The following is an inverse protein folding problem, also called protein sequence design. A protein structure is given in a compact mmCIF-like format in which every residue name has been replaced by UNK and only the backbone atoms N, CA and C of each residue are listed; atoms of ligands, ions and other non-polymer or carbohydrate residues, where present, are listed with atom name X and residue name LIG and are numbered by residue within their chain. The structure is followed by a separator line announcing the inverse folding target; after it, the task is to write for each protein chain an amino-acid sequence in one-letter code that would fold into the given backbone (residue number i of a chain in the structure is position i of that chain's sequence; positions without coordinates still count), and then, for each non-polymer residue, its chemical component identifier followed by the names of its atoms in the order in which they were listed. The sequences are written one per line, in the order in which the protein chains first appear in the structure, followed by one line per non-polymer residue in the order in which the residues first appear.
data_IF_143285725086
#
_entry.id   IF_143285725086
#
_cell.length_a   1.000
_cell.length_b   1.000
_cell.length_c   1.000
_cell.angle_alpha   90.00
_cell.angle_beta   90.00
_cell.angle_gamma   90.00
#
_symmetry.space_group_name_H-M   'P 1'
#
loop_
_entity.id
_entity.type
_entity.pdbx_description
1 polymer ?
#
# COMPACT_ATOMS: atom_id res chain seq x y z
N UNK A 1 -22.10 -0.30 -9.91
CA UNK A 1 -22.50 -1.45 -9.79
C UNK A 1 -24.18 -1.33 -8.80
N UNK A 2 -24.61 -2.26 -8.86
CA UNK A 2 -26.33 -1.97 -7.85
C UNK A 2 -25.85 -2.75 -6.78
N UNK A 3 -26.85 -2.23 -5.65
CA UNK A 3 -25.97 -3.34 -4.30
C UNK A 3 -26.17 -4.37 -4.45
N UNK A 4 -25.89 -5.08 -3.24
CA UNK A 4 -25.47 -6.24 -3.57
C UNK A 4 -24.88 -7.03 -5.16
N UNK A 5 -24.46 -6.88 -5.96
CA UNK A 5 -23.59 -6.94 -6.95
C UNK A 5 -22.30 -7.18 -6.21
N UNK A 6 -21.52 -8.07 -6.96
CA UNK A 6 -19.86 -8.97 -6.37
C UNK A 6 -19.42 -8.29 -7.12
N UNK A 7 -18.00 -8.26 -5.82
CA UNK A 7 -16.83 -7.49 -6.49
C UNK A 7 -15.65 -8.20 -5.28
N UNK A 8 -14.81 -8.62 -5.96
CA UNK A 8 -13.02 -9.31 -5.64
C UNK A 8 -12.15 -8.00 -5.12
N UNK A 9 -11.58 -8.27 -4.48
CA UNK A 9 -10.61 -7.46 -3.76
C UNK A 9 -9.38 -8.31 -3.09
N UNK A 10 -8.11 -7.73 -3.27
CA UNK A 10 -7.40 -8.35 -2.57
C UNK A 10 -7.24 -8.55 -0.83
N UNK A 11 -7.30 -9.66 0.32
CA UNK A 11 -7.73 -9.61 1.05
C UNK A 11 -6.99 -8.43 1.87
N UNK A 12 -7.28 -7.64 2.82
CA UNK A 12 -6.66 -6.58 3.76
C UNK A 12 -5.64 -7.20 4.23
N UNK A 13 -5.56 -7.88 5.29
CA UNK A 13 -3.93 -8.47 5.59
C UNK A 13 -3.12 -9.47 4.64
N UNK A 14 -3.46 -9.49 3.46
CA UNK A 14 -2.52 -9.77 2.69
C UNK A 14 -1.93 -8.51 1.79
N UNK A 15 -2.89 -7.75 1.86
CA UNK A 15 -2.01 -5.90 1.60
C UNK A 15 -3.11 -5.70 0.56
N UNK A 16 -4.71 -5.84 0.32
CA UNK A 16 -5.53 -5.06 0.17
C UNK A 16 -5.92 -3.73 0.72
N UNK A 17 -6.74 -3.25 0.28
CA UNK A 17 -7.33 -1.70 0.95
C UNK A 17 -8.65 -2.06 1.64
N UNK A 18 -9.37 -1.40 2.69
CA UNK A 18 -10.41 -1.11 3.20
C UNK A 18 -11.46 -0.69 2.48
N UNK A 19 -11.20 -0.14 1.38
CA UNK A 19 -12.07 0.30 0.73
C UNK A 19 -12.35 -0.90 -0.90
N UNK A 20 -11.57 -2.11 -0.75
CA UNK A 20 -11.76 -3.23 -1.58
C UNK A 20 -12.83 -4.16 -1.08
N UNK A 21 -12.92 -4.01 -0.16
CA UNK A 21 -14.10 -4.79 0.83
C UNK A 21 -13.32 -5.35 2.14
N UNK A 22 -13.90 -5.51 3.21
CA UNK A 22 -13.31 -6.50 4.32
C UNK A 22 -14.50 -6.80 5.22
N UNK A 23 -14.25 -7.85 6.07
CA UNK A 23 -15.03 -8.52 6.78
C UNK A 23 -14.50 -9.53 7.77
N UNK A 24 -14.47 -9.94 8.83
CA UNK A 24 -14.83 -10.84 9.21
C UNK A 24 -16.06 -12.01 9.88
N UNK A 25 -16.21 -13.05 10.01
CA UNK A 25 -17.19 -14.05 10.32
C UNK A 25 -18.55 -13.31 10.71
N UNK A 26 -17.74 -12.74 11.78
CA UNK A 26 -18.77 -11.89 12.65
C UNK A 26 -19.73 -10.63 12.51
N UNK A 27 -18.94 -9.84 11.47
CA UNK A 27 -19.17 -8.60 11.09
C UNK A 27 -19.04 -8.25 9.36
N UNK A 28 -19.44 -7.32 8.96
CA UNK A 28 -18.73 -6.20 8.07
C UNK A 28 -18.16 -4.73 7.88
N UNK A 29 -16.75 -5.33 8.47
CA UNK A 29 -15.57 -3.94 8.35
C UNK A 29 -16.39 -2.68 7.75
N UNK A 30 -15.57 -2.97 6.79
CA UNK A 30 -16.61 -1.81 5.41
C UNK A 30 -17.34 -1.67 4.96
N UNK A 31 -18.14 -0.60 4.77
CA UNK A 31 -19.13 -0.59 4.53
C UNK A 31 -19.10 -1.05 2.73
N UNK A 32 -18.39 -1.39 2.34
CA UNK A 32 -18.19 -1.68 1.03
C UNK A 32 -18.46 -3.32 0.96
N UNK A 33 -18.71 -3.99 2.14
CA UNK A 33 -19.02 -5.10 2.36
C UNK A 33 -20.26 -5.39 2.74
N UNK A 34 -21.04 -3.84 2.73
CA UNK A 34 -22.22 -3.81 3.33
C UNK A 34 -23.14 -3.93 2.41
N UNK A 35 -22.67 -2.76 1.27
CA UNK A 35 -22.93 -2.59 0.33
C UNK A 35 -23.47 -3.45 -0.97
N UNK A 36 -22.20 -3.91 -1.16
CA UNK A 36 -21.64 -5.10 -2.37
C UNK A 36 -21.44 -6.24 -0.91
N UNK A 37 -21.38 -7.30 -2.40
CA UNK A 37 -20.93 -8.81 -1.89
C UNK A 37 -19.82 -9.02 -1.96
N UNK A 38 -18.73 -8.59 -1.39
CA UNK A 38 -17.28 -9.26 -1.16
C UNK A 38 -16.72 -10.64 -1.16
N UNK A 39 -15.83 -10.70 -2.00
CA UNK A 39 -15.05 -12.52 -1.72
C UNK A 39 -13.42 -11.80 -1.83
N UNK A 40 -12.60 -11.97 -1.19
CA UNK A 40 -11.27 -11.81 -0.98
C UNK A 40 -10.66 -12.69 -2.00
N UNK A 41 -9.88 -12.62 -2.67
CA UNK A 41 -8.69 -13.32 -3.38
C UNK A 41 -7.24 -12.81 -2.16
N UNK A 42 -6.12 -14.08 -2.54
CA UNK A 42 -5.36 -13.92 -1.53
C UNK A 42 -3.67 -14.06 -2.45
N UNK A 43 -2.56 -13.66 -1.44
CA UNK A 43 -1.25 -14.28 -1.58
C UNK A 43 -1.01 -15.72 -1.45
N UNK A 44 -0.18 -16.60 -2.30
CA UNK A 44 0.24 -17.48 -1.87
C UNK A 44 1.11 -17.19 -0.53
N UNK A 45 1.15 -18.08 0.49
CA UNK A 45 1.62 -17.89 1.80
C UNK A 45 3.10 -18.56 2.14
N UNK A 46 3.77 -19.20 1.04
CA UNK A 46 4.65 -19.75 0.74
C UNK A 46 5.94 -18.33 0.43
N UNK A 47 5.15 -17.84 -0.65
CA UNK A 47 5.84 -16.63 -2.21
C UNK A 47 5.51 -15.82 -1.69
N UNK A 48 4.65 -15.25 -0.79
CA UNK A 48 4.33 -13.98 -0.69
C UNK A 48 3.48 -13.34 -1.95
N UNK A 49 3.05 -13.49 -3.27
CA UNK A 49 3.03 -13.17 -4.35
C UNK A 49 1.22 -13.49 -4.98
N UNK A 50 0.35 -12.43 -5.10
CA UNK A 50 -0.55 -13.03 -5.51
C UNK A 50 -0.91 -14.28 -6.26
N UNK A 51 -1.87 -14.96 -5.39
CA UNK A 51 -2.26 -16.56 -6.22
C UNK A 51 -3.33 -16.21 -7.56
N UNK A 52 -2.54 -16.14 -8.33
CA UNK A 52 -3.45 -15.63 -9.53
C UNK A 52 -4.31 -16.95 -10.13
N UNK A 53 -3.83 -18.10 -9.39
CA UNK A 53 -4.90 -19.40 -10.33
C UNK A 53 -5.38 -20.31 -8.94
N UNK A 54 -5.62 -19.29 -7.89
CA UNK A 54 -6.49 -18.74 -6.60
C UNK A 54 -7.50 -18.18 -7.14
N UNK A 55 -7.08 -17.04 -7.68
CA UNK A 55 -8.18 -16.04 -7.53
C UNK A 55 -8.85 -16.46 -9.26
N UNK A 56 -8.37 -16.70 -10.32
CA UNK A 56 -9.33 -17.69 -11.33
C UNK A 56 -10.66 -18.71 -10.97
N UNK A 57 -9.76 -19.58 -10.53
CA UNK A 57 -11.01 -20.81 -9.64
C UNK A 57 -11.50 -20.17 -9.29
N UNK A 58 -11.91 -19.07 -8.46
CA UNK A 58 -12.55 -18.67 -7.04
C UNK A 58 -13.28 -17.47 -7.72
N UNK A 59 -12.64 -16.73 -8.89
CA UNK A 59 -13.48 -15.89 -9.59
C UNK A 59 -15.01 -16.54 -10.66
N UNK A 60 -14.32 -17.75 -11.20
CA UNK A 60 -15.60 -18.60 -11.83
C UNK A 60 -16.51 -18.72 -10.98
N UNK A 61 -16.62 -19.29 -9.84
CA UNK A 61 -17.58 -19.53 -9.14
C UNK A 61 -17.97 -18.49 -8.84
N UNK A 62 -17.45 -17.55 -7.94
CA UNK A 62 -18.05 -16.23 -7.69
C UNK A 62 -18.72 -15.54 -8.43
N UNK A 63 -18.32 -15.36 -9.41
CA UNK A 63 -19.11 -14.99 -11.01
C UNK A 63 -19.22 -12.86 -10.44
N UNK A 64 -17.80 -12.41 -10.25
CA UNK A 64 -17.66 -11.15 -9.94
C UNK A 64 -18.18 -9.73 -10.72
N UNK A 65 -18.88 -8.96 -10.56
CA UNK A 65 -19.01 -7.99 -11.81
C UNK A 65 -17.80 -7.15 -11.77
N UNK A 66 -17.00 -6.94 -11.23
CA UNK A 66 -15.74 -6.12 -10.47
C UNK A 66 -14.61 -6.76 -9.56
N UNK A 67 -13.54 -7.16 -10.19
CA UNK A 67 -12.29 -7.42 -9.56
C UNK A 67 -11.24 -6.37 -9.87
N UNK A 68 -10.76 -6.17 -8.49
CA UNK A 68 -9.80 -5.07 -8.38
C UNK A 68 -8.78 -5.62 -8.37
N UNK A 69 -7.81 -4.73 -8.82
CA UNK A 69 -6.30 -5.14 -9.25
C UNK A 69 -5.70 -3.81 -8.33
N UNK A 70 -5.67 -3.39 -7.21
CA UNK A 70 -4.93 -2.68 -6.35
C UNK A 70 -4.12 -3.23 -5.09
N UNK A 71 -3.20 -2.36 -4.08
CA UNK A 71 -2.55 -2.92 -3.01
C UNK A 71 -2.47 -1.37 -2.25
N UNK A 72 -2.43 -2.07 -0.96
CA UNK A 72 -1.82 -1.29 0.04
C UNK A 72 -0.22 -1.62 0.97
N UNK A 73 -0.06 -2.62 1.15
CA UNK A 73 1.20 -3.58 1.24
C UNK A 73 1.45 -4.69 0.53
N UNK A 74 1.82 -4.50 -0.50
CA UNK A 74 2.26 -5.31 -1.63
C UNK A 74 3.88 -4.66 -2.45
N UNK A 75 4.82 -5.78 -2.44
CA UNK A 75 6.02 -4.78 -2.83
C UNK A 75 6.76 -5.30 -4.33
N UNK A 76 5.71 -6.16 -5.04
CA UNK A 76 5.37 -6.88 -6.17
C UNK A 76 5.07 -6.26 -6.51
N UNK A 77 5.17 -5.92 -8.69
CA UNK A 77 4.48 -5.57 -9.68
C UNK A 77 2.69 -6.34 -9.44
N UNK A 78 1.66 -5.66 -9.59
CA UNK A 78 0.91 -6.40 -10.63
C UNK A 78 0.38 -7.20 -11.75
N UNK A 79 0.57 -8.40 -11.96
CA UNK A 79 -0.01 -9.18 -13.33
C UNK A 79 -1.19 -8.60 -13.51
N UNK A 80 -0.97 -7.45 -14.92
CA UNK A 80 -2.53 -6.76 -15.31
C UNK A 80 -3.03 -7.17 -15.63
N UNK A 81 -2.22 -8.30 -17.12
CA UNK A 81 -2.37 -9.39 -17.93
C UNK A 81 -3.36 -10.44 -17.35
N UNK A 82 -2.90 -11.09 -16.21
CA UNK A 82 -3.18 -11.75 -15.90
C UNK A 82 -4.16 -11.90 -15.22
N UNK A 83 -4.50 -10.49 -14.76
CA UNK A 83 -6.41 -9.70 -13.75
C UNK A 83 -6.85 -9.47 -15.41
N UNK A 84 -6.55 -8.80 -16.10
CA UNK A 84 -7.44 -8.47 -17.41
C UNK A 84 -8.00 -10.16 -17.86
N UNK A 85 -7.34 -10.95 -17.82
CA UNK A 85 -7.66 -12.54 -18.71
C UNK A 85 -8.25 -13.33 -17.62
N UNK A 86 -8.38 -12.87 -16.36
CA UNK A 86 -9.17 -13.50 -14.97
C UNK A 86 -10.79 -12.52 -15.63
N UNK A 87 -10.74 -11.18 -15.45
CA UNK A 87 -11.79 -10.59 -15.67
C UNK A 87 -12.55 -11.05 -16.96
N UNK A 88 -11.94 -10.55 -17.74
CA UNK A 88 -12.37 -11.20 -19.14
C UNK A 88 -13.35 -12.72 -19.34
N UNK A 89 -13.20 -13.75 -18.44
CA UNK A 89 -13.32 -14.88 -18.39
C UNK A 89 -14.88 -14.83 -17.58
N UNK A 90 -14.75 -14.01 -16.68
CA UNK A 90 -15.83 -13.71 -15.50
C UNK A 90 -17.05 -12.73 -16.41
N UNK A 91 -16.50 -11.93 -17.65
CA UNK A 91 -17.35 -11.04 -18.01
C UNK A 91 -17.31 -10.36 -16.90
N UNK A 92 -16.34 -9.53 -16.37
CA UNK A 92 -16.43 -8.94 -15.24
C UNK A 92 -15.17 -7.51 -15.93
N UNK A 93 -15.38 -5.97 -14.71
CA UNK A 93 -15.11 -5.02 -15.18
C UNK A 93 -13.45 -5.72 -14.48
N UNK A 94 -12.66 -4.83 -15.15
CA UNK A 94 -10.88 -4.38 -14.34
C UNK A 94 -10.91 -3.33 -13.37
N UNK A 95 -10.97 -3.32 -12.34
CA UNK A 95 -10.51 -1.87 -12.17
C UNK A 95 -9.19 -1.77 -11.40
N UNK A 96 -8.05 -0.86 -11.24
CA UNK A 96 -7.14 -0.85 -11.25
C UNK A 96 -6.82 0.31 -10.00
N UNK A 97 -6.80 0.41 -8.81
CA UNK A 97 -6.10 1.53 -7.71
C UNK A 97 -4.71 1.37 -7.43
N UNK A 98 -4.59 2.48 -8.00
CA UNK A 98 -3.20 2.35 -7.93
C UNK A 98 -2.91 4.02 -7.07
N UNK A 99 -3.44 3.92 -5.98
CA UNK A 99 -3.27 5.01 -5.21
C UNK A 99 -1.84 4.80 -4.48
N UNK A 100 -1.21 3.84 -4.39
CA UNK A 100 0.01 3.64 -3.96
C UNK A 100 1.43 4.01 -4.86
N UNK A 101 1.40 3.98 -5.91
CA UNK A 101 1.75 3.83 -7.03
C UNK A 101 1.64 4.94 -8.19
N UNK A 102 0.91 5.74 -8.21
CA UNK A 102 0.52 6.29 -9.03
C UNK A 102 1.41 7.64 -9.55
N UNK A 103 2.36 8.14 -8.49
CA UNK A 103 3.48 8.75 -8.81
C UNK A 103 4.34 7.91 -9.95
N UNK A 104 5.34 6.73 -9.37
CA UNK A 104 5.80 6.00 -9.84
C UNK A 104 5.31 5.94 -11.65
N UNK A 105 3.58 5.94 -11.61
CA UNK A 105 3.05 5.16 -13.18
C UNK A 105 3.31 6.72 -13.93
N UNK A 106 3.07 7.77 -13.38
CA UNK A 106 2.88 9.12 -13.82
C UNK A 106 4.63 9.14 -14.68
N UNK A 107 5.40 9.11 -13.61
CA UNK A 107 6.95 9.11 -14.17
C UNK A 107 7.35 8.04 -15.05
N UNK A 108 6.62 6.99 -15.33
CA UNK A 108 6.63 6.02 -16.30
C UNK A 108 7.79 4.65 -15.80
N UNK A 109 7.96 4.66 -14.28
CA UNK A 109 9.08 3.78 -13.68
C UNK A 109 8.66 2.73 -12.92
N UNK A 110 7.41 2.42 -13.18
CA UNK A 110 6.96 1.06 -13.23
C UNK A 110 5.56 1.02 -14.64
N UNK A 111 5.09 -0.35 -14.28
CA UNK A 111 4.27 -1.00 -15.79
C UNK A 111 2.66 0.04 -15.13
N UNK A 112 2.08 0.30 -16.26
CA UNK A 112 0.84 1.55 -16.36
C UNK A 112 -0.30 0.15 -16.27
N UNK A 113 -1.07 0.17 -15.19
CA UNK A 113 -2.42 -0.10 -15.13
C UNK A 113 -3.32 0.47 -16.58
N UNK A 114 -3.08 1.38 -17.33
CA UNK A 114 -3.91 2.19 -18.36
C UNK A 114 -3.88 1.28 -19.60
N UNK A 115 -3.31 0.57 -19.54
CA UNK A 115 -2.83 -0.76 -21.02
C UNK A 115 -4.37 -1.55 -20.79
N UNK A 116 -4.68 -2.26 -19.76
CA UNK A 116 -5.66 -3.36 -19.42
C UNK A 116 -6.85 -2.84 -18.76
N UNK A 117 -7.01 -2.00 -17.77
CA UNK A 117 -7.87 -1.97 -16.78
C UNK A 117 -9.02 -1.28 -17.70
N UNK A 118 -10.43 -1.18 -16.90
CA UNK A 118 -11.06 -0.46 -17.65
C UNK A 118 -11.87 0.95 -17.09
N UNK A 119 -11.20 0.61 -15.50
CA UNK A 119 -11.76 1.58 -14.79
C UNK A 119 -10.11 1.73 -13.75
N UNK A 120 -9.00 3.24 -14.06
CA UNK A 120 -8.07 3.58 -12.99
C UNK A 120 -8.96 4.60 -12.03
N UNK A 121 -8.68 4.06 -10.15
CA UNK A 121 -8.44 5.36 -8.86
C UNK A 121 -7.53 4.78 -8.29
N UNK A 122 -7.29 6.43 -8.45
CA UNK A 122 -6.09 6.88 -7.13
C UNK A 122 -6.35 8.06 -6.38
N UNK A 123 -5.59 7.97 -4.88
CA UNK A 123 -6.00 9.05 -4.48
C UNK A 123 -4.29 10.12 -5.22
N UNK A 124 -4.13 11.01 -4.76
CA UNK A 124 -3.43 12.31 -5.51
C UNK A 124 -2.36 12.88 -4.47
N UNK A 125 -2.28 12.37 -3.04
CA UNK A 125 -1.58 12.68 -1.68
C UNK A 125 0.17 12.03 -1.87
N UNK A 126 -0.44 10.81 -2.43
CA UNK A 126 0.93 9.56 -2.03
C UNK A 126 2.27 9.75 -2.86
N UNK A 127 2.42 8.36 -3.66
CA UNK A 127 3.69 9.02 -4.45
C UNK A 127 3.21 10.03 -5.67
N UNK A 128 1.83 10.41 -5.88
CA UNK A 128 1.89 11.44 -6.62
C UNK A 128 2.33 12.64 -5.84
N UNK A 129 2.26 13.27 -4.74
CA UNK A 129 2.59 14.26 -4.41
C UNK A 129 2.09 15.58 -4.12
N UNK A 130 0.69 15.41 -4.24
CA UNK A 130 -0.50 16.34 -4.69
C UNK A 130 -1.19 16.16 -2.83
N UNK A 131 -2.15 17.68 -3.21
CA UNK A 131 -3.31 17.23 -2.50
C UNK A 131 -3.96 16.07 -1.54
N UNK A 132 -4.52 16.29 -0.80
CA UNK A 132 -5.53 14.88 -0.29
C UNK A 132 -6.96 15.26 -0.97
N UNK A 133 -6.74 14.37 -2.16
CA UNK A 133 -8.35 14.13 -3.03
C UNK A 133 -7.94 12.56 -4.15
N UNK A 134 -8.92 12.46 -4.90
CA UNK A 134 -8.68 11.37 -5.60
C UNK A 134 -9.42 11.83 -7.45
N UNK A 135 -8.85 10.63 -8.29
CA UNK A 135 -9.06 10.57 -9.65
C UNK A 135 -9.67 9.35 -9.92
N UNK A 136 -10.91 9.58 -10.61
CA UNK A 136 -11.25 8.40 -11.49
C UNK A 136 -11.26 8.40 -12.97
N UNK A 137 -10.16 7.44 -13.62
CA UNK A 137 -10.18 7.69 -14.74
C UNK A 137 -10.78 6.23 -15.38
N UNK A 138 -11.44 6.05 -16.47
CA UNK A 138 -12.53 5.44 -17.12
C UNK A 138 -12.32 5.23 -18.72
N UNK A 139 -12.79 4.22 -19.26
CA UNK A 139 -12.28 3.95 -20.54
C UNK A 139 -13.93 4.39 -21.33
N UNK A 140 -13.36 4.49 -22.57
CA UNK A 140 -14.48 5.14 -23.40
C UNK A 140 -14.18 4.17 -24.82
N UNK A 141 -15.72 4.79 -25.67
CA UNK A 141 -14.90 3.72 -27.02
C UNK A 141 -15.78 2.82 -27.59
N UNK A 142 -15.44 1.75 -27.80
CA UNK A 142 -15.37 0.52 -28.16
C UNK A 142 -15.22 -0.96 -26.76
N UNK A 143 -15.69 -1.17 -26.08
CA UNK A 143 -15.35 -2.12 -25.20
C UNK A 143 -15.22 -3.70 -25.63
N UNK A 144 -15.96 -4.15 -26.52
CA UNK A 144 -15.88 -5.79 -27.36
C UNK A 144 -16.48 -5.17 -28.51
N UNK A 145 -16.76 -6.43 -29.23
CA UNK A 145 -17.61 -6.61 -30.67
C UNK A 145 -17.69 -7.73 -30.44
N UNK A 146 -19.09 -7.81 -30.20
CA UNK A 146 -19.89 -9.50 -29.84
C UNK A 146 -20.05 -10.53 -31.43
N UNK A 147 -20.41 -11.71 -31.22
CA UNK A 147 -20.35 -12.60 -32.25
C UNK A 147 -21.10 -12.25 -33.26
N UNK A 148 -21.92 -11.30 -33.66
CA UNK A 148 -22.23 -10.93 -34.52
C UNK A 148 -22.17 -9.28 -35.41
N UNK A 149 -20.55 -9.37 -34.66
CA UNK A 149 -19.92 -8.14 -35.54
C UNK A 149 -20.35 -6.51 -34.79
N UNK A 150 -21.42 -6.73 -34.14
CA UNK A 150 -21.50 -5.36 -33.11
C UNK A 150 -20.54 -4.97 -31.96
N UNK A 151 -20.34 -3.56 -32.59
CA UNK A 151 -19.86 -3.53 -31.50
C UNK A 151 -20.24 -2.77 -29.91
N UNK A 152 -20.12 -3.43 -28.96
CA UNK A 152 -20.67 -3.09 -27.75
C UNK A 152 -19.53 -1.98 -27.19
N UNK A 153 -20.13 -0.83 -26.28
CA UNK A 153 -19.24 0.65 -26.33
C UNK A 153 -19.57 0.20 -24.90
N UNK A 154 -18.47 1.16 -24.34
CA UNK A 154 -17.86 1.28 -22.57
C UNK A 154 -19.45 2.02 -22.48
N UNK A 155 -20.16 1.84 -21.42
CA UNK A 155 -21.07 2.77 -20.40
C UNK A 155 -20.33 3.02 -19.03
N UNK A 156 -19.52 3.43 -19.04
CA UNK A 156 -18.58 4.20 -17.47
C UNK A 156 -18.76 5.48 -17.25
N UNK A 157 -18.87 6.46 -18.80
CA UNK A 157 -18.31 7.74 -18.23
C UNK A 157 -20.06 8.29 -16.94
N UNK A 158 -21.31 8.00 -17.93
CA UNK A 158 -22.35 8.79 -17.29
C UNK A 158 -22.46 8.05 -15.90
N UNK A 159 -22.56 6.71 -15.83
CA UNK A 159 -22.75 6.18 -14.78
C UNK A 159 -21.46 6.33 -13.74
N UNK A 160 -20.58 6.91 -13.33
CA UNK A 160 -19.54 7.09 -12.96
C UNK A 160 -19.81 8.71 -12.51
N UNK A 161 -19.62 9.64 -13.40
CA UNK A 161 -20.12 11.35 -13.04
C UNK A 161 -21.43 10.92 -12.46
N UNK A 162 -22.27 10.59 -12.84
CA UNK A 162 -23.90 10.54 -11.87
C UNK A 162 -23.58 10.34 -10.54
N UNK A 163 -22.54 8.79 -10.27
CA UNK A 163 -22.56 8.36 -9.31
C UNK A 163 -21.76 9.64 -8.23
N UNK A 164 -20.98 10.19 -8.75
CA UNK A 164 -19.74 11.26 -7.73
C UNK A 164 -21.33 12.39 -7.56
N UNK A 165 -21.66 12.98 -8.42
CA UNK A 165 -22.85 13.78 -8.61
C UNK A 165 -23.73 13.65 -9.28
N UNK A 166 -25.17 13.65 -8.91
CA UNK A 166 -25.67 14.18 -7.17
C UNK A 166 -25.50 12.68 -6.51
N UNK A 167 -24.96 11.75 -6.62
CA UNK A 167 -25.04 10.25 -6.24
C UNK A 167 -24.92 10.30 -4.71
N UNK A 168 -23.37 10.66 -4.72
CA UNK A 168 -22.74 10.70 -3.54
C UNK A 168 -22.12 12.32 -2.87
N UNK A 169 -21.82 13.11 -3.50
CA UNK A 169 -21.28 14.07 -3.57
C UNK A 169 -22.28 15.82 -3.84
N UNK A 170 -22.06 17.04 -3.28
CA UNK A 170 -22.43 18.24 -3.34
C UNK A 170 -21.57 18.87 -4.34
N UNK A 171 -21.46 20.08 -3.66
CA UNK A 171 -20.50 21.08 -4.15
C UNK A 171 -19.31 20.75 -4.28
N UNK A 172 -17.94 20.77 -5.35
CA UNK A 172 -16.53 20.72 -5.52
C UNK A 172 -15.44 21.23 -4.88
N UNK A 173 -14.94 20.35 -4.36
CA UNK A 173 -13.57 21.20 -3.80
C UNK A 173 -12.80 22.15 -4.60
N UNK A 174 -12.83 23.38 -4.98
CA UNK A 174 -12.68 23.82 -6.00
C UNK A 174 -10.87 24.24 -5.56
N UNK A 175 -10.47 24.62 -4.17
CA UNK A 175 -9.36 24.74 -3.97
C UNK A 175 -8.32 23.52 -3.93
N UNK A 176 -9.30 22.58 -3.36
CA UNK A 176 -8.09 21.04 -3.96
C UNK A 176 -7.68 20.61 -5.46
N UNK A 177 -9.15 20.90 -5.98
CA UNK A 177 -8.58 20.87 -8.00
C UNK A 177 -7.63 21.39 -8.37
N UNK A 178 -7.52 22.81 -7.76
CA UNK A 178 -6.62 23.88 -8.29
C UNK A 178 -5.36 23.68 -7.76
N UNK A 179 -5.24 22.94 -6.61
CA UNK A 179 -3.89 22.03 -6.10
C UNK A 179 -3.54 20.93 -6.75
N UNK A 180 -4.48 20.26 -6.92
CA UNK A 180 -4.43 19.12 -7.48
C UNK A 180 -3.21 19.02 -9.14
N UNK A 181 -4.11 19.91 -10.12
CA UNK A 181 -4.06 20.91 -10.63
C UNK A 181 -2.36 20.79 -11.06
N UNK A 182 -1.53 21.71 -9.89
CA UNK A 182 -0.18 22.03 -9.60
C UNK A 182 0.72 20.95 -9.02
N UNK A 183 0.08 20.18 -8.81
CA UNK A 183 0.70 18.50 -8.64
C UNK A 183 0.76 17.61 -9.95
N UNK A 184 -0.48 17.80 -10.26
CA UNK A 184 -0.11 16.79 -11.94
C UNK A 184 0.72 17.97 -12.96
N UNK A 185 1.35 19.40 -12.91
CA UNK A 185 2.34 19.93 -13.72
C UNK A 185 3.48 19.23 -13.38
N UNK A 186 3.95 19.89 -12.23
CA UNK A 186 4.95 19.10 -11.63
C UNK A 186 5.11 17.45 -11.75
N UNK A 187 3.94 16.19 -12.11
CA UNK A 187 4.30 14.95 -12.21
C UNK A 187 5.27 14.80 -13.51
N UNK A 188 4.92 16.00 -14.85
CA UNK A 188 5.33 15.69 -15.48
C UNK A 188 6.86 16.28 -15.64
N UNK A 189 7.37 16.85 -15.03
CA UNK A 189 8.99 17.40 -14.82
C UNK A 189 9.65 16.10 -14.94
N UNK A 190 11.16 16.95 -15.69
CA UNK A 190 12.03 15.57 -15.51
C UNK A 190 12.73 15.21 -14.06
N UNK A 191 12.65 16.42 -13.62
CA UNK A 191 12.87 16.05 -11.54
C UNK A 191 12.08 15.25 -11.18
N UNK A 192 10.70 15.38 -11.35
CA UNK A 192 9.73 14.13 -10.86
C UNK A 192 9.63 12.51 -11.25
N UNK A 193 10.49 12.62 -12.95
CA UNK A 193 11.11 11.33 -12.82
C UNK A 193 12.43 10.20 -12.31
N UNK A 194 12.91 11.50 -12.16
CA UNK A 194 14.29 11.50 -11.46
C UNK A 194 13.95 11.29 -9.98
N UNK A 195 13.23 12.11 -9.42
CA UNK A 195 12.38 11.58 -7.94
C UNK A 195 12.01 9.72 -7.67
N UNK A 196 11.44 10.01 -8.52
CA UNK A 196 10.39 8.49 -8.42
C UNK A 196 11.41 7.42 -8.45
N UNK A 197 12.49 7.46 -9.83
CA UNK A 197 13.67 6.39 -10.09
C UNK A 197 14.54 6.45 -8.61
N UNK A 198 14.46 7.32 -7.92
CA UNK A 198 15.35 7.30 -6.46
C UNK A 198 14.48 6.86 -5.28
N UNK A 199 13.26 7.22 -5.61
CA UNK A 199 12.41 6.31 -4.57
C UNK A 199 12.22 4.71 -4.72
N UNK A 200 12.55 4.09 -6.20
CA UNK A 200 12.89 2.83 -6.22
C UNK A 200 13.94 2.50 -6.06
N UNK A 201 14.94 2.67 -6.09
CA UNK A 201 16.46 2.72 -5.44
C UNK A 201 16.63 2.53 -4.41
N UNK A 202 16.45 3.52 -3.24
CA UNK A 202 15.77 3.89 -2.05
C UNK A 202 15.35 2.57 -1.28
N UNK A 203 14.26 2.07 -1.73
CA UNK A 203 13.13 0.72 -1.66
C UNK A 203 14.01 -0.20 -1.45
N UNK A 204 14.94 -0.55 -2.88
CA UNK A 204 15.45 -1.50 -2.88
C UNK A 204 16.73 -1.61 -1.94
N UNK A 205 17.57 -0.80 -1.88
CA UNK A 205 18.58 -0.45 -0.66
C UNK A 205 17.92 -0.78 0.78
N UNK A 206 17.37 -0.02 0.86
CA UNK A 206 16.48 -0.28 2.72
C UNK A 206 16.37 -2.18 2.41
N UNK A 207 15.98 -2.32 1.58
CA UNK A 207 15.08 -4.37 1.85
C UNK A 207 16.47 -4.69 1.30
N UNK A 208 17.52 -4.33 0.18
CA UNK A 208 18.65 -5.31 0.56
C UNK A 208 18.77 -5.28 2.14
N UNK A 209 19.50 -4.15 2.31
CA UNK A 209 20.01 -4.06 4.07
C UNK A 209 19.47 -4.70 4.80
N UNK A 210 18.21 -4.66 4.69
CA UNK A 210 17.49 -5.75 5.81
C UNK A 210 17.57 -7.34 5.76
N UNK A 211 17.50 -7.49 4.48
CA UNK A 211 17.79 -9.01 4.17
C UNK A 211 18.94 -9.27 4.44
N UNK A 212 20.34 -8.64 4.14
CA UNK A 212 21.63 -8.65 4.41
C UNK A 212 21.18 -8.77 6.38
N UNK A 213 21.12 -8.08 6.91
CA UNK A 213 20.47 -8.15 8.28
C UNK A 213 19.71 -9.41 8.58
N UNK A 214 19.40 -9.99 7.93
CA UNK A 214 18.45 -11.69 8.54
C UNK A 214 16.77 -11.23 7.97
N UNK A 215 16.76 -10.17 8.00
CA UNK A 215 15.08 -10.28 7.79
C UNK A 215 14.32 -10.87 6.44
N UNK A 216 13.05 -11.60 6.76
CA UNK A 216 12.50 -11.81 5.62
C UNK A 216 11.55 -10.72 5.21
N UNK A 217 11.85 -10.66 3.69
CA UNK A 217 10.80 -9.82 3.05
C UNK A 217 9.80 -10.21 2.67
N UNK A 218 8.70 -9.89 2.93
CA UNK A 218 7.66 -10.57 1.88
C UNK A 218 7.85 -10.30 0.87
N UNK A 219 7.16 -11.45 0.09
CA UNK A 219 7.07 -10.99 -1.86
C UNK A 219 9.00 -11.57 -2.49
N UNK A 220 9.82 -11.19 -1.53
CA UNK A 220 11.02 -11.77 -1.94
C UNK A 220 11.79 -10.19 -2.40
N UNK A 221 11.67 -9.72 -3.68
CA UNK A 221 11.96 -8.95 -4.80
C UNK A 221 11.31 -7.38 -4.12
N UNK A 222 11.84 -6.44 -4.38
CA UNK A 222 11.22 -4.97 -4.33
C UNK A 222 11.09 -4.23 -5.79
N UNK A 223 9.62 -3.61 -6.23
CA UNK A 223 9.64 -3.65 -7.26
C UNK A 223 8.76 -2.11 -7.28
N UNK A 224 8.80 -1.78 -6.05
CA UNK A 224 8.08 -0.43 -5.60
C UNK A 224 8.47 0.45 -4.81
N UNK A 225 8.00 1.22 -4.58
CA UNK A 225 8.61 2.26 -3.35
C UNK A 225 8.13 1.62 -1.93
N UNK A 226 7.64 0.28 -1.24
CA UNK A 226 8.07 0.07 0.01
C UNK A 226 7.92 -0.83 0.28
N UNK A 227 8.42 -1.97 1.14
CA UNK A 227 9.15 -3.10 1.72
C UNK A 227 8.41 -3.40 3.30
N UNK A 228 7.73 -4.88 2.70
CA UNK A 228 7.37 -5.04 3.93
C UNK A 228 8.20 -6.34 4.63
N UNK A 229 8.54 -6.56 5.87
CA UNK A 229 9.30 -7.70 6.76
C UNK A 229 8.61 -8.26 7.62
N UNK A 230 8.55 -9.60 7.70
CA UNK A 230 7.96 -10.63 8.34
C UNK A 230 8.95 -10.72 9.89
N UNK A 231 8.55 -10.25 10.61
CA UNK A 231 9.45 -10.28 12.09
C UNK A 231 9.40 -11.29 12.88
N UNK A 232 8.55 -12.62 12.51
CA UNK A 232 8.10 -13.71 13.32
C UNK A 232 9.62 -14.23 13.78
N UNK A 233 10.20 -14.57 12.51
CA UNK A 233 11.64 -15.31 12.40
C UNK A 233 12.55 -14.56 13.75
N UNK A 234 12.35 -12.93 13.94
CA UNK A 234 13.32 -12.18 14.73
C UNK A 234 12.11 -12.74 16.16
N UNK A 235 11.10 -13.13 16.07
CA UNK A 235 10.78 -13.83 17.90
C UNK A 235 9.83 -12.12 18.60
N UNK A 236 9.68 -11.41 17.53
CA UNK A 236 8.79 -10.27 17.80
C UNK A 236 7.88 -9.85 17.16
N UNK A 237 7.03 -9.22 17.69
CA UNK A 237 5.55 -8.66 16.96
C UNK A 237 5.89 -7.24 16.63
N UNK A 238 4.83 -6.65 15.13
CA UNK A 238 5.14 -5.39 14.89
C UNK A 238 4.45 -3.98 15.44
N UNK A 239 3.70 -4.51 16.83
CA UNK A 239 3.25 -3.44 17.67
C UNK A 239 4.47 -3.31 18.58
N UNK A 240 5.25 -3.88 18.79
CA UNK A 240 6.32 -3.37 20.08
C UNK A 240 7.37 -2.79 18.82
N UNK A 241 7.76 -2.88 17.81
CA UNK A 241 8.98 -2.34 16.89
C UNK A 241 8.53 -1.28 16.85
N UNK A 242 7.04 -1.26 16.13
CA UNK A 242 6.83 0.44 15.91
C UNK A 242 6.23 1.16 16.90
N UNK A 243 5.85 0.72 17.88
CA UNK A 243 6.31 1.57 19.63
C UNK A 243 7.52 2.30 20.01
N UNK A 244 9.03 1.37 19.78
CA UNK A 244 9.88 1.66 20.27
C UNK A 244 10.98 2.63 18.97
N UNK A 245 10.21 2.03 17.35
CA UNK A 245 10.52 3.26 16.70
C UNK A 245 9.91 4.64 16.85
N UNK A 246 8.59 4.15 17.52
CA UNK A 246 7.54 5.73 17.51
C UNK A 246 8.35 6.69 18.05
N UNK A 247 8.91 6.00 19.38
CA UNK A 247 9.76 6.86 20.56
C UNK A 247 10.92 7.16 19.80
N UNK A 248 11.31 6.75 19.27
CA UNK A 248 12.89 7.00 18.00
C UNK A 248 12.74 8.32 17.10
N UNK A 249 11.10 8.86 17.47
CA UNK A 249 10.83 9.74 16.19
C UNK A 249 10.93 9.40 14.67
N UNK A 250 10.62 7.77 14.43
CA UNK A 250 10.77 6.93 13.14
C UNK A 250 9.46 6.55 13.06
N UNK A 251 8.29 7.02 12.00
CA UNK A 251 6.92 6.62 11.65
C UNK A 251 7.22 5.50 10.52
N UNK A 252 6.77 4.39 11.35
CA UNK A 252 6.71 3.53 10.42
C UNK A 252 5.04 2.66 10.90
N UNK A 253 4.67 1.70 10.46
CA UNK A 253 3.30 0.67 10.73
C UNK A 253 3.53 -0.44 10.59
N UNK A 254 2.45 -0.80 11.86
CA UNK A 254 2.70 -2.19 11.49
C UNK A 254 1.94 -2.55 10.80
N UNK A 255 2.08 -3.86 10.15
CA UNK A 255 1.53 -5.17 9.41
C UNK A 255 1.08 -6.19 9.48
N UNK A 256 0.12 -6.81 8.85
CA UNK A 256 -0.26 -7.98 8.78
C UNK A 256 1.26 -8.77 7.95
N UNK A 257 1.12 -9.94 8.10
CA UNK A 257 2.08 -10.58 6.86
C UNK A 257 1.70 -12.46 6.77
N UNK A 258 1.51 -12.71 5.53
CA UNK A 258 1.00 -14.61 5.69
C UNK A 258 1.46 -14.91 6.93
N UNK A 259 0.29 -15.70 7.11
CA UNK A 259 0.14 -16.72 7.92
C UNK A 259 -0.21 -16.37 9.19
N UNK A 260 -0.75 -14.67 9.26
CA UNK A 260 -1.21 -14.25 10.54
C UNK A 260 -2.54 -14.95 11.03
N UNK A 261 -2.58 -15.22 12.10
CA UNK A 261 -3.74 -15.50 12.99
C UNK A 261 -4.78 -14.79 12.84
N UNK A 262 -4.14 -12.88 13.20
CA UNK A 262 -5.34 -12.07 13.57
C UNK A 262 -4.68 -10.73 12.93
N UNK A 263 -5.48 -10.00 12.32
CA UNK A 263 -5.18 -8.86 12.24
C UNK A 263 -5.02 -7.64 13.38
N UNK A 264 -5.05 -8.11 14.37
CA UNK A 264 -5.49 -7.42 15.96
C UNK A 264 -3.41 -7.64 16.64
N UNK A 265 -2.74 -8.43 15.96
CA UNK A 265 -1.53 -9.14 15.93
C UNK A 265 -0.52 -9.15 15.05
N UNK A 266 -0.50 -7.77 14.26
CA UNK A 266 0.29 -7.91 13.18
C UNK A 266 1.69 -8.31 13.46
N UNK A 267 2.47 -9.38 12.30
CA UNK A 267 3.37 -9.99 12.80
C UNK A 267 4.87 -8.99 12.22
N UNK A 268 4.65 -8.12 11.11
CA UNK A 268 5.32 -7.37 10.14
C UNK A 268 5.33 -5.91 10.34
N UNK A 269 5.97 -5.51 9.48
CA UNK A 269 6.37 -3.63 9.96
C UNK A 269 6.56 -3.16 8.35
N UNK A 270 5.77 -2.52 7.76
CA UNK A 270 5.88 -1.96 6.83
C UNK A 270 6.21 -0.57 6.24
N UNK A 271 7.69 -0.70 5.59
CA UNK A 271 8.23 0.87 5.61
C UNK A 271 8.28 1.13 3.78
N UNK A 272 8.82 2.50 3.69
CA UNK A 272 8.70 2.97 1.83
C UNK A 272 9.45 4.17 1.95
N UNK A 273 9.43 4.34 1.07
CA UNK A 273 10.38 5.20 0.77
C UNK A 273 10.14 6.91 0.26
N UNK A 274 8.59 7.22 -0.23
CA UNK A 274 8.53 8.59 -1.09
C UNK A 274 8.94 9.94 0.05
N UNK A 275 8.72 9.72 1.12
CA UNK A 275 8.75 11.09 2.08
C UNK A 275 10.00 11.09 2.30
N UNK A 276 10.81 10.35 2.94
CA UNK A 276 12.35 11.06 3.09
C UNK A 276 13.25 10.81 1.85
N UNK A 277 12.68 10.26 0.53
CA UNK A 277 13.68 10.53 -0.70
C UNK A 277 13.07 12.12 -1.06
N UNK A 278 11.65 12.62 -0.57
CA UNK A 278 11.57 14.17 -0.75
C UNK A 278 12.29 15.22 0.00
N UNK A 279 12.62 14.51 0.82
CA UNK A 279 13.91 15.58 1.76
C UNK A 279 15.02 15.25 1.39
N UNK A 280 15.51 14.26 0.33
CA UNK A 280 17.06 13.81 -0.13
C UNK A 280 17.66 13.01 0.29
N UNK A 281 17.16 11.99 0.96
CA UNK A 281 17.77 10.70 1.49
C UNK A 281 18.17 10.08 0.16
N UNK A 282 18.77 9.50 -0.19
CA UNK A 282 19.55 8.95 -1.06
C UNK A 282 19.59 6.99 -0.56
N UNK A 283 20.38 6.00 -1.57
CA UNK A 283 20.18 4.48 -1.36
C UNK A 283 21.07 4.31 0.10
N UNK A 284 22.52 4.98 0.38
CA UNK A 284 23.10 5.14 1.50
C UNK A 284 22.65 5.55 2.88
N UNK A 285 21.87 6.30 3.23
CA UNK A 285 20.69 7.14 4.00
C UNK A 285 19.43 5.84 4.23
N UNK A 286 19.22 5.33 3.17
CA UNK A 286 18.17 4.32 3.53
C UNK A 286 18.84 2.62 4.08
N UNK A 287 20.13 2.64 3.81
CA UNK A 287 20.77 1.27 4.19
C UNK A 287 21.13 2.02 6.05
N UNK A 288 21.02 3.21 6.08
CA UNK A 288 21.01 3.19 7.40
C UNK A 288 19.48 3.83 7.92
N UNK A 289 18.84 3.48 7.50
CA UNK A 289 17.45 3.32 7.66
C UNK A 289 16.87 1.89 8.37
N UNK A 290 17.90 0.87 7.47
CA UNK A 290 17.60 -0.38 7.74
C UNK A 290 18.74 -0.47 9.07
N UNK A 291 19.42 -0.01 9.67
CA UNK A 291 20.54 -0.13 10.72
C UNK A 291 19.12 0.48 11.83
N UNK A 292 18.61 1.53 11.97
CA UNK A 292 17.75 1.65 12.99
C UNK A 292 16.84 1.17 12.84
N UNK A 293 16.02 0.17 12.35
CA UNK A 293 14.91 -0.78 12.39
C UNK A 293 15.42 -1.77 12.78
N UNK A 294 16.64 -2.41 13.14
CA UNK A 294 17.40 -3.56 13.26
C UNK A 294 17.79 -2.95 15.06
N UNK A 295 18.25 -2.05 14.96
CA UNK A 295 18.49 -1.36 16.25
C UNK A 295 16.99 -1.67 17.32
N UNK A 296 15.84 -0.88 16.84
CA UNK A 296 14.77 -0.62 17.52
C UNK A 296 13.88 -2.14 17.52
N UNK A 297 14.34 -2.86 16.71
CA UNK A 297 14.06 -4.35 16.99
C UNK A 297 14.31 -5.07 17.73
N UNK A 298 16.01 -5.07 18.35
CA UNK A 298 17.03 -4.88 19.74
C UNK A 298 16.00 -4.86 20.52
N UNK A 299 16.46 -3.64 20.88
CA UNK A 299 15.66 -2.72 22.04
C UNK A 299 14.28 -3.45 22.43
N UNK A 300 13.51 -3.65 21.30
CA UNK A 300 12.36 -3.98 21.84
C UNK A 300 12.21 -5.69 22.62
N UNK A 301 13.10 -5.91 21.66
CA UNK A 301 13.46 -7.25 22.35
C UNK A 301 13.81 -8.01 24.00
N UNK A 302 15.04 -6.66 23.60
CA UNK A 302 15.53 -6.98 25.06
C UNK A 302 14.53 -6.28 26.37
N UNK A 303 13.59 -5.02 26.15
CA UNK A 303 12.55 -4.66 27.03
C UNK A 303 11.74 -5.48 27.45
N UNK A 304 11.24 -6.73 26.22
CA UNK A 304 10.58 -7.79 26.54
C UNK A 304 11.20 -8.92 27.49
N UNK A 305 12.56 -9.23 27.23
CA UNK A 305 13.08 -10.10 27.96
C UNK A 305 13.51 -9.27 29.48
N UNK A 306 13.90 -8.19 29.70
CA UNK A 306 13.94 -7.86 30.82
C UNK A 306 12.87 -7.53 31.77
N UNK A 307 12.05 -7.09 31.14
CA UNK A 307 10.55 -7.11 31.82
C UNK A 307 9.53 -7.93 32.03
N UNK A 308 9.59 -9.14 31.41
CA UNK A 308 8.57 -10.23 31.01
C UNK A 308 7.68 -9.49 30.53
N UNK A 309 7.23 -8.23 29.98
CA UNK A 309 5.88 -7.72 29.46
C UNK A 309 5.82 -8.27 27.57
N UNK A 310 4.81 -9.37 27.70
CA UNK A 310 4.61 -10.11 26.30
C UNK A 310 3.75 -9.28 25.64
N UNK A 311 2.52 -8.65 26.53
CA UNK A 311 1.70 -8.27 26.05
C UNK A 311 1.37 -6.87 25.77
N UNK A 312 0.90 -6.60 24.84
CA UNK A 312 1.52 -5.06 24.07
C UNK A 312 0.83 -3.52 25.06
N UNK A 313 0.21 -3.69 25.67
CA UNK A 313 -0.53 -2.76 26.75
C UNK A 313 0.59 -2.79 27.78
N UNK A 314 0.81 -3.99 28.52
CA UNK A 314 1.61 -4.04 29.50
C UNK A 314 3.30 -3.87 28.60
N UNK A 315 3.41 -4.06 27.63
CA UNK A 315 4.98 -3.62 27.36
C UNK A 315 5.16 -2.08 26.79
N UNK A 316 3.72 -1.51 26.40
CA UNK A 316 3.63 -0.30 25.92
C UNK A 316 3.69 0.53 27.33
N UNK A 317 3.28 0.25 28.76
CA UNK A 317 2.94 0.59 30.10
C UNK A 317 4.61 0.85 30.58
N UNK A 318 5.42 -0.19 30.33
CA UNK A 318 6.39 -0.42 30.74
C UNK A 318 7.80 0.53 30.06
N UNK A 319 7.28 0.45 28.75
CA UNK A 319 8.43 1.84 27.68
C UNK A 319 8.17 2.76 28.13
N UNK A 320 6.74 3.37 28.25
CA UNK A 320 6.41 4.97 28.66
C UNK A 320 7.19 5.89 27.98
N UNK A 321 7.64 6.60 28.16
CA UNK A 321 8.56 7.73 27.06
C UNK A 321 9.89 7.20 26.90
N UNK A 322 10.25 5.65 27.04
CA UNK A 322 11.20 5.16 26.82
C UNK A 322 12.87 5.97 27.78
N UNK A 323 12.52 6.73 28.52
CA UNK A 323 13.77 7.48 29.23
C UNK A 323 14.40 6.47 29.71
N UNK A 324 13.85 5.39 30.51
CA UNK A 324 14.25 4.12 31.39
C UNK A 324 15.61 3.32 30.51
N UNK A 325 15.39 3.52 29.60
CA UNK A 325 16.04 2.60 28.13
C UNK A 325 17.26 3.77 27.47
N UNK A 326 18.09 3.32 28.17
CA UNK A 326 19.58 4.26 27.37
C UNK A 326 20.13 3.59 26.12
N UNK A 327 19.87 2.65 25.84
CA UNK A 327 19.90 2.11 23.76
C UNK A 327 18.74 3.20 23.21
N UNK A 328 17.19 3.15 23.81
CA UNK A 328 16.48 4.25 23.20
C UNK A 328 16.59 5.42 23.28
N UNK A 329 17.43 5.76 24.25
CA UNK A 329 17.43 7.58 24.34
C UNK A 329 18.27 7.79 23.24
N UNK A 330 19.82 6.36 23.64
CA UNK A 330 20.49 7.04 22.28
C UNK A 330 20.43 7.09 20.98
N UNK A 331 19.76 5.93 20.53
CA UNK A 331 18.94 5.42 18.94
C UNK A 331 18.19 6.77 18.57
N UNK A 332 17.20 7.33 19.57
CA UNK A 332 15.72 8.35 19.76
C UNK A 332 17.45 10.40 18.87
N UNK A 333 18.36 10.12 19.93
CA UNK A 333 19.10 11.57 19.49
C UNK A 333 19.95 11.04 18.13
N UNK A 334 20.23 9.99 18.16
CA UNK A 334 21.26 9.85 16.78
C UNK A 334 20.23 9.94 15.72
N UNK A 335 18.96 9.65 15.95
CA UNK A 335 17.65 9.25 14.40
C UNK A 335 17.96 11.10 14.62
N UNK A 336 17.83 11.97 15.61
CA UNK A 336 17.14 13.20 15.23
C UNK A 336 18.19 14.27 14.78
N UNK A 337 19.18 13.81 15.34
CA UNK A 337 20.93 14.60 14.95
C UNK A 337 21.18 14.36 13.52
N UNK A 338 20.72 12.81 12.71
CA UNK A 338 21.11 12.48 11.58
C UNK A 338 19.71 13.66 10.69
N UNK A 339 18.70 13.05 11.14
CA UNK A 339 17.27 13.29 10.24
C UNK A 339 17.18 15.11 10.12
N UNK A 340 18.17 16.20 11.04
CA UNK A 340 18.08 17.26 10.88
C UNK A 340 19.22 17.88 10.14
N UNK A 341 19.93 17.09 9.59
CA UNK A 341 20.88 17.54 8.25
C UNK A 341 20.26 17.75 7.00
N UNK A 342 18.77 17.02 6.94
CA UNK A 342 18.20 17.29 5.79
C UNK A 342 17.12 18.50 5.59
N UNK A 343 16.84 18.93 4.41
CA UNK A 343 16.18 20.02 4.32
C UNK A 343 14.78 19.67 4.49
N UNK A 344 13.49 20.89 5.15
CA UNK A 344 11.97 21.18 4.98
C UNK A 344 11.33 21.33 4.24
N UNK A 345 10.73 20.14 3.25
CA UNK A 345 10.22 21.06 1.51
C UNK A 345 9.35 21.87 1.77
N UNK A 346 8.78 22.62 2.70
CA UNK A 346 7.93 23.38 3.02
C UNK A 346 8.69 24.91 3.46
N UNK A 347 9.83 24.39 4.00
CA UNK A 347 10.47 25.89 4.97
C UNK A 347 11.34 26.62 3.47
N UNK A 348 10.82 27.54 2.99
CA UNK A 348 11.84 28.81 2.11
C UNK A 348 13.18 29.63 2.70
#
# INVERSE_FOLDING_TARGET
MQAHDRLMGLDLPHGGHLSHGYQIPSKHISFISKYFTTMPYHLNPETGIIDYDGLEKTAQVFRPKVIIAGTSAYSRTIDYDRMRKIANQCGAYLLSDMAHISGLVAAGVVESPFHTSDIVTTTTHKSLRGPRGAMIFFRKGVRSTDKKGNKVLYDLENPINASVFPGHQGGPHNHTITALAVALKQAQSKEFKEYQEQVIKNAKALGGKLRDMGYKIVGGDIENHLVLIDLKPKGIDGAKVERVLELCNVAANKNTVPGDKSAMKPGGLRLGSPAMTTRGFDESDFERVAAVVDSAVTIAKEVETSTGKTKIKEFTEELADGAKFESLVKLREDVRSWVREFPVPWTH
#
